data_IF_832453034322
#
_entry.id   IF_832453034322
#
_cell.length_a   1.000
_cell.length_b   1.000
_cell.length_c   1.000
_cell.angle_alpha   90.00
_cell.angle_beta   90.00
_cell.angle_gamma   90.00
#
_symmetry.space_group_name_H-M   'P 1'
#
loop_
_entity.id
_entity.type
_entity.pdbx_description
1 polymer ?
#
# COMPACT_ATOMS: atom_id res chain seq x y z
N UNK A 1 0.20 -25.40 15.29
CA UNK A 1 0.78 -25.97 13.61
C UNK A 1 0.07 -25.52 12.53
N UNK A 2 -0.13 -24.73 12.23
CA UNK A 2 -1.36 -24.79 10.75
C UNK A 2 0.12 -24.99 9.25
N UNK A 3 -1.14 -25.32 8.85
CA UNK A 3 -0.50 -26.74 7.54
C UNK A 3 0.01 -25.06 6.23
N UNK A 4 1.49 -25.47 5.80
CA UNK A 4 2.47 -24.84 4.99
C UNK A 4 1.83 -25.13 3.83
N UNK A 5 0.57 -25.49 3.73
CA UNK A 5 -0.14 -25.26 1.92
C UNK A 5 -1.38 -24.14 1.96
N UNK A 6 -2.07 -23.89 2.99
CA UNK A 6 -2.86 -22.93 2.93
C UNK A 6 -2.25 -21.27 3.32
N UNK A 7 -0.77 -21.12 3.45
CA UNK A 7 -0.26 -20.32 3.35
C UNK A 7 0.04 -19.88 1.78
N UNK A 8 0.30 -20.06 1.46
CA UNK A 8 0.65 -19.87 -0.14
C UNK A 8 -0.20 -19.37 -1.03
N UNK A 9 -2.03 -19.84 -0.49
CA UNK A 9 -3.16 -18.90 -1.74
C UNK A 9 -3.02 -17.61 -0.83
N UNK A 10 -3.02 -17.02 0.49
CA UNK A 10 -2.75 -16.15 0.87
C UNK A 10 -1.89 -14.88 0.92
N UNK A 11 -0.27 -15.33 0.35
CA UNK A 11 0.61 -14.32 0.22
C UNK A 11 1.36 -15.39 -0.40
N UNK A 12 1.93 -14.90 -1.78
CA UNK A 12 2.95 -15.52 -2.39
C UNK A 12 4.20 -14.83 -2.83
N UNK A 13 5.56 -15.15 -2.82
CA UNK A 13 6.72 -14.52 -2.35
C UNK A 13 8.16 -14.65 -3.62
N UNK A 14 8.18 -13.62 -4.50
CA UNK A 14 8.85 -14.21 -5.14
C UNK A 14 10.52 -13.09 -4.91
N UNK A 15 11.63 -13.98 -5.18
CA UNK A 15 12.70 -13.43 -5.07
C UNK A 15 13.78 -13.51 -5.80
N UNK A 16 14.13 -12.34 -6.14
CA UNK A 16 14.88 -11.95 -7.30
C UNK A 16 16.53 -12.45 -7.02
N UNK A 17 17.26 -12.94 -8.54
CA UNK A 17 18.15 -13.75 -7.62
C UNK A 17 19.43 -12.86 -6.83
N UNK A 18 19.48 -11.53 -6.68
CA UNK A 18 19.71 -10.82 -6.34
C UNK A 18 20.34 -11.15 -4.75
N UNK A 19 19.15 -11.58 -4.23
CA UNK A 19 18.40 -11.74 -2.61
C UNK A 19 18.73 -13.16 -2.05
N UNK A 20 19.21 -14.20 -3.53
CA UNK A 20 19.77 -15.50 -3.20
C UNK A 20 21.53 -15.88 -2.38
N UNK A 21 21.80 -14.40 -3.03
CA UNK A 21 23.38 -14.28 -2.68
C UNK A 21 23.74 -13.74 -2.02
N UNK A 22 25.21 -13.76 -1.30
CA UNK A 22 25.64 -12.88 -0.19
C UNK A 22 26.18 -12.14 -0.88
N UNK A 23 25.89 -10.92 -1.53
CA UNK A 23 27.00 -10.03 -1.95
C UNK A 23 26.48 -8.58 -0.88
N UNK A 24 27.63 -8.09 -0.85
CA UNK A 24 28.13 -6.99 0.18
C UNK A 24 27.92 -5.31 -0.47
N UNK A 25 27.18 -5.31 -1.82
CA UNK A 25 27.42 -3.75 -2.09
C UNK A 25 26.04 -3.08 -1.46
N UNK A 26 26.32 -1.78 -1.36
CA UNK A 26 25.41 -1.09 -0.85
C UNK A 26 24.47 -0.42 -1.85
N UNK A 27 23.03 -1.17 -2.29
CA UNK A 27 21.93 -0.03 -3.12
C UNK A 27 21.04 0.48 -2.34
N UNK A 28 20.47 1.40 -3.49
CA UNK A 28 19.16 2.16 -3.12
C UNK A 28 18.69 0.91 -2.58
N UNK A 29 17.60 1.67 -1.80
CA UNK A 29 16.39 0.68 -1.15
C UNK A 29 15.25 1.25 -1.15
N UNK A 30 14.28 0.47 -2.09
CA UNK A 30 13.32 1.10 -2.66
C UNK A 30 11.75 0.11 -2.06
N UNK A 31 10.70 0.50 -1.64
CA UNK A 31 9.12 0.24 -1.62
C UNK A 31 8.77 0.59 -2.31
N UNK A 32 7.72 -0.45 -2.87
CA UNK A 32 6.93 0.20 -3.91
C UNK A 32 5.74 -1.05 -3.79
N UNK A 33 4.47 0.59 -3.47
CA UNK A 33 3.14 -0.69 -3.16
C UNK A 33 1.72 0.10 -4.02
N UNK A 34 1.27 -1.17 -4.73
CA UNK A 34 0.16 -0.81 -4.97
C UNK A 34 -0.60 0.16 -4.15
N UNK A 35 -2.11 0.58 -4.83
CA UNK A 35 -3.07 0.98 -3.79
C UNK A 35 -4.21 0.24 -3.59
N UNK A 36 -4.98 0.11 -4.57
CA UNK A 36 -6.29 -0.74 -4.56
C UNK A 36 -6.08 -2.20 -4.41
N UNK A 37 -7.22 -2.52 -3.79
CA UNK A 37 -7.15 -4.09 -2.42
C UNK A 37 -5.27 -4.51 -2.22
N UNK A 38 -4.58 -3.87 -2.02
CA UNK A 38 -3.00 -3.46 -1.70
C UNK A 38 -3.07 -2.76 -0.58
N UNK A 39 -3.15 -1.63 -0.41
CA UNK A 39 -3.12 -0.69 1.25
C UNK A 39 -4.44 -0.52 1.90
N UNK A 40 -6.04 -0.93 0.66
CA UNK A 40 -6.86 -0.65 1.16
C UNK A 40 -7.96 -1.24 0.04
N UNK A 41 -9.18 -0.99 0.16
CA UNK A 41 -10.29 -1.48 -0.77
C UNK A 41 -11.25 -0.06 -0.26
N UNK A 42 -10.83 1.05 -1.91
CA UNK A 42 -11.16 2.20 -1.97
C UNK A 42 -12.56 2.24 -2.75
N UNK A 43 -13.13 1.36 -3.97
CA UNK A 43 -14.02 1.60 -4.71
C UNK A 43 -15.49 1.96 -3.76
N UNK A 44 -15.87 1.83 -3.14
CA UNK A 44 -17.02 2.11 -2.07
C UNK A 44 -16.95 3.37 -1.49
N UNK A 45 -15.70 3.85 -1.57
CA UNK A 45 -15.44 5.01 -0.34
C UNK A 45 -14.98 5.80 -1.95
N UNK A 46 -14.86 5.78 -3.16
CA UNK A 46 -15.18 6.90 -3.94
C UNK A 46 -16.07 6.64 -4.74
N UNK A 47 -17.38 6.01 -4.36
CA UNK A 47 -18.67 5.69 -4.88
C UNK A 47 -19.28 7.13 -3.41
N UNK A 48 -18.96 6.57 -2.12
CA UNK A 48 -19.50 7.38 -1.42
C UNK A 48 -19.06 9.16 -1.60
N UNK A 49 -17.77 9.32 -1.39
CA UNK A 49 -16.77 10.46 -1.57
C UNK A 49 -17.34 11.10 -2.93
N UNK A 50 -18.06 10.77 -4.22
CA UNK A 50 -18.45 11.37 -5.68
C UNK A 50 -19.85 11.97 -4.65
N UNK A 51 -20.85 10.64 -4.57
CA UNK A 51 -21.91 10.96 -3.86
C UNK A 51 -22.44 11.97 -2.91
N UNK A 52 -20.96 12.12 -1.69
CA UNK A 52 -21.63 13.45 -0.99
C UNK A 52 -21.40 14.74 -1.92
N UNK A 53 -20.30 14.62 -2.65
CA UNK A 53 -19.83 16.10 -3.67
C UNK A 53 -20.78 17.08 -4.46
N UNK A 54 -21.43 15.53 -5.40
CA UNK A 54 -22.80 15.43 -5.94
C UNK A 54 -23.91 16.32 -5.08
N UNK A 55 -24.20 16.28 -3.84
CA UNK A 55 -25.27 17.22 -3.40
C UNK A 55 -24.74 18.62 -2.67
N UNK A 56 -23.59 18.65 -2.27
CA UNK A 56 -22.86 19.82 -1.78
C UNK A 56 -23.54 21.06 -2.50
N UNK A 57 -23.70 21.80 -1.60
CA UNK A 57 -24.66 23.25 -2.61
C UNK A 57 -23.57 24.07 -2.57
N UNK A 58 -22.30 24.19 -1.71
CA UNK A 58 -20.90 24.86 -2.07
C UNK A 58 -20.00 23.69 -2.42
N UNK A 59 -19.20 23.90 -3.63
CA UNK A 59 -18.17 23.32 -3.92
C UNK A 59 -17.07 23.18 -2.65
N UNK A 60 -15.88 22.43 -2.55
CA UNK A 60 -15.05 22.73 -2.00
C UNK A 60 -13.82 23.44 -2.98
N UNK A 61 -13.22 23.87 -2.55
CA UNK A 61 -12.56 25.08 -3.71
C UNK A 61 -11.50 24.76 -3.55
N UNK A 62 -10.68 24.47 -2.44
CA UNK A 62 -8.93 24.45 -1.82
C UNK A 62 -8.90 22.54 -1.89
N UNK A 63 -7.73 22.34 -2.78
CA UNK A 63 -6.87 21.23 -2.34
C UNK A 63 -7.10 20.80 -0.62
N UNK A 64 -7.20 22.13 0.37
CA UNK A 64 -7.03 21.50 1.61
C UNK A 64 -8.19 21.47 2.66
N UNK A 65 -9.24 22.15 1.92
CA UNK A 65 -10.27 21.78 2.51
C UNK A 65 -10.87 20.21 1.85
N UNK A 66 -11.48 20.07 0.56
CA UNK A 66 -11.23 18.82 0.14
C UNK A 66 -10.22 17.81 0.98
N UNK A 67 -8.90 18.00 1.29
CA UNK A 67 -8.40 17.02 2.03
C UNK A 67 -8.54 16.80 3.12
N UNK A 68 -8.72 17.90 4.54
CA UNK A 68 -9.72 17.82 5.27
C UNK A 68 -10.90 16.99 5.57
N UNK A 69 -12.02 16.96 4.32
CA UNK A 69 -13.38 16.44 4.59
C UNK A 69 -12.81 15.30 4.09
N UNK A 70 -12.03 14.88 3.32
CA UNK A 70 -11.76 13.56 3.23
C UNK A 70 -10.86 12.80 4.03
N UNK A 71 -10.18 13.43 5.03
CA UNK A 71 -9.90 12.69 6.14
C UNK A 71 -10.51 12.16 7.42
N UNK A 72 -11.90 13.53 7.54
CA UNK A 72 -13.05 12.85 8.48
C UNK A 72 -14.04 12.07 7.89
N UNK A 73 -13.99 11.83 6.44
CA UNK A 73 -14.73 10.77 5.88
C UNK A 73 -14.11 10.02 6.03
N UNK A 74 -12.70 9.33 6.07
CA UNK A 74 -12.17 7.63 5.73
C UNK A 74 -11.94 7.68 6.84
N UNK A 75 -12.06 8.56 7.95
CA UNK A 75 -11.64 8.01 9.56
C UNK A 75 -13.20 7.69 10.29
N UNK A 76 -14.16 7.45 9.49
CA UNK A 76 -15.37 6.76 9.44
C UNK A 76 -15.07 5.52 9.20
N UNK A 77 -14.22 4.88 8.57
CA UNK A 77 -14.39 4.17 7.60
C UNK A 77 -13.01 3.18 8.11
N UNK A 78 -12.73 2.77 8.89
CA UNK A 78 -11.31 2.18 9.19
C UNK A 78 -11.24 0.83 8.47
N UNK A 79 -12.13 -0.18 7.87
CA UNK A 79 -12.39 -1.02 7.26
C UNK A 79 -11.73 -1.12 5.54
N UNK A 80 -11.91 0.03 5.27
CA UNK A 80 -11.36 0.34 3.67
C UNK A 80 -9.94 -0.04 3.73
N UNK A 81 -9.46 0.14 5.04
CA UNK A 81 -7.61 0.47 4.96
C UNK A 81 -7.42 -0.74 5.67
N UNK A 82 -6.46 -1.65 4.27
CA UNK A 82 -6.16 -3.00 5.25
C UNK A 82 -5.26 -2.63 5.98
N UNK A 83 -5.71 -4.29 6.94
CA UNK A 83 -5.39 -4.44 7.95
C UNK A 83 -3.52 -4.41 8.18
N UNK A 84 -3.34 -3.77 9.64
CA UNK A 84 -1.79 -3.67 9.48
C UNK A 84 -1.01 -2.62 8.85
N UNK A 85 -1.68 -2.28 7.95
CA UNK A 85 -0.83 -1.52 6.83
C UNK A 85 -0.52 0.01 7.78
N UNK A 86 -0.84 0.62 8.24
CA UNK A 86 -0.34 1.62 9.56
C UNK A 86 0.95 1.13 10.07
N UNK A 87 1.10 0.01 10.20
CA UNK A 87 1.91 -0.60 11.12
C UNK A 87 3.30 -0.45 10.42
N UNK A 88 2.91 -1.05 8.71
CA UNK A 88 4.05 -1.37 7.79
C UNK A 88 4.63 0.06 7.54
N UNK A 89 3.53 1.08 7.14
CA UNK A 89 4.26 2.21 6.65
C UNK A 89 4.57 3.23 7.99
N UNK A 90 4.48 2.71 9.03
CA UNK A 90 4.99 4.02 10.11
C UNK A 90 6.22 3.08 10.14
N UNK A 91 6.56 1.14 10.12
CA UNK A 91 7.89 0.87 10.77
C UNK A 91 8.72 1.12 9.43
N UNK A 92 7.94 1.01 7.61
CA UNK A 92 9.23 1.82 6.77
C UNK A 92 9.34 3.21 6.90
N UNK A 93 8.56 4.32 7.63
CA UNK A 93 8.98 5.79 8.12
C UNK A 93 10.04 5.87 9.14
N UNK A 94 9.87 5.07 9.85
CA UNK A 94 11.21 5.09 10.97
C UNK A 94 12.42 4.24 10.25
N UNK A 95 12.20 3.56 9.28
CA UNK A 95 13.39 2.85 8.66
C UNK A 95 14.28 4.30 7.39
N UNK A 96 13.12 4.71 7.18
CA UNK A 96 13.58 5.92 5.88
C UNK A 96 14.40 7.11 7.05
N UNK A 97 13.68 7.51 8.38
CA UNK A 97 14.70 8.62 9.17
C UNK A 97 15.83 7.95 9.50
N UNK A 98 16.22 6.32 9.53
CA UNK A 98 17.52 6.04 10.08
C UNK A 98 18.23 5.88 8.75
N UNK A 99 17.84 6.08 7.78
CA UNK A 99 18.94 6.05 6.78
C UNK A 99 18.81 4.38 5.92
N UNK A 100 17.65 3.78 6.56
CA UNK A 100 18.34 2.23 6.30
C UNK A 100 16.94 2.31 4.75
N UNK A 101 15.94 2.59 4.74
CA UNK A 101 15.53 2.86 3.70
C UNK A 101 15.26 4.04 2.89
N UNK A 102 15.75 3.99 1.53
CA UNK A 102 15.86 5.22 1.01
C UNK A 102 14.76 5.88 0.31
N UNK A 103 14.10 5.11 -0.43
CA UNK A 103 12.54 5.57 -1.06
C UNK A 103 11.10 4.57 -0.66
N UNK A 104 9.91 5.43 -0.70
CA UNK A 104 9.10 4.60 -0.68
C UNK A 104 8.22 5.49 -1.93
N UNK A 105 7.44 4.41 -2.75
CA UNK A 105 6.65 4.71 -3.62
C UNK A 105 5.56 4.25 -3.63
N UNK A 106 3.87 5.09 -4.27
CA UNK A 106 2.97 4.53 -4.73
C UNK A 106 2.86 3.83 -6.50
N UNK A 107 3.07 2.86 -7.22
CA UNK A 107 2.70 2.65 -8.16
C UNK A 107 1.49 2.35 -8.51
N UNK A 108 0.59 2.35 -9.07
CA UNK A 108 -0.80 2.24 -9.36
C UNK A 108 -1.03 1.94 -10.59
N UNK A 109 -2.38 1.39 -11.12
CA UNK A 109 -3.38 1.50 -12.12
C UNK A 109 -4.42 2.41 -11.97
N UNK A 110 -5.01 2.79 -10.63
CA UNK A 110 -6.11 3.82 -10.84
C UNK A 110 -6.67 4.51 -11.80
N UNK A 111 -7.49 4.55 -11.94
CA UNK A 111 -7.83 5.45 -13.34
C UNK A 111 -9.26 6.25 -12.60
N UNK A 112 -9.08 6.53 -11.33
CA UNK A 112 -10.31 7.68 -10.81
C UNK A 112 -9.81 9.03 -10.75
N UNK A 113 -10.76 9.66 -10.92
CA UNK A 113 -10.10 11.14 -11.78
C UNK A 113 -9.46 11.76 -10.73
N UNK A 114 -8.23 12.40 -10.71
CA UNK A 114 -7.60 13.18 -9.88
C UNK A 114 -8.53 14.19 -9.31
N UNK A 115 -8.25 14.09 -7.78
CA UNK A 115 -6.45 14.25 -7.02
C UNK A 115 -6.88 12.78 -5.98
N UNK A 116 -7.82 11.62 -6.57
CA UNK A 116 -8.36 10.30 -5.80
C UNK A 116 -7.17 9.73 -5.32
N UNK A 117 -5.80 9.55 -6.02
CA UNK A 117 -5.09 8.73 -5.14
C UNK A 117 -4.30 9.79 -4.28
N UNK A 118 -4.16 10.98 -4.48
CA UNK A 118 -3.61 12.18 -3.61
C UNK A 118 -3.84 12.01 -2.14
N UNK A 119 -5.61 11.71 -2.33
CA UNK A 119 -6.28 12.11 -1.16
C UNK A 119 -6.01 10.84 -0.21
N UNK A 120 -6.10 10.03 -0.79
CA UNK A 120 -5.34 8.54 0.05
C UNK A 120 -4.24 8.56 0.48
N UNK A 121 -3.52 8.74 -0.39
CA UNK A 121 -1.88 8.64 0.09
C UNK A 121 -1.91 9.81 1.15
N UNK A 122 -2.11 11.14 1.00
CA UNK A 122 -2.46 12.22 1.90
C UNK A 122 -3.12 11.75 3.24
N UNK A 123 -4.03 10.76 3.21
CA UNK A 123 -5.02 10.40 4.31
C UNK A 123 -3.74 9.56 5.63
N UNK A 124 -2.74 8.55 4.81
CA UNK A 124 -1.79 8.09 5.44
C UNK A 124 -0.84 9.12 6.06
N UNK A 125 -0.69 9.82 5.39
CA UNK A 125 0.11 10.84 5.68
C UNK A 125 -0.19 11.68 7.38
N UNK A 126 -1.79 11.34 7.52
CA UNK A 126 -2.60 12.75 8.26
C UNK A 126 -2.47 11.21 9.59
N UNK A 127 -3.09 10.56 8.93
CA UNK A 127 -3.64 8.96 9.96
C UNK A 127 -2.12 8.87 10.82
N UNK A 128 -0.88 8.51 10.31
CA UNK A 128 0.33 8.43 11.32
C UNK A 128 0.80 9.97 12.01
N UNK A 129 0.37 11.10 11.69
CA UNK A 129 0.80 12.39 12.26
C UNK A 129 2.45 12.66 11.75
N UNK A 130 2.58 12.17 10.37
CA UNK A 130 3.40 12.62 9.48
C UNK A 130 4.00 14.08 9.61
N UNK A 131 5.59 14.39 9.99
CA UNK A 131 5.24 15.99 9.12
C UNK A 131 5.89 15.77 8.17
N UNK A 132 6.50 14.47 7.37
CA UNK A 132 6.92 15.26 6.59
C UNK A 132 6.58 13.90 5.62
N UNK A 133 6.83 13.76 4.14
CA UNK A 133 5.66 12.94 3.12
C UNK A 133 6.48 11.25 3.86
N UNK A 134 5.41 10.44 3.35
CA UNK A 134 5.67 9.08 3.67
C UNK A 134 6.24 8.83 2.39
N UNK A 135 5.73 9.01 1.17
CA UNK A 135 5.77 8.38 -0.35
C UNK A 135 6.33 9.48 -0.74
N UNK A 136 7.77 9.11 -1.68
CA UNK A 136 8.00 9.92 -2.19
C UNK A 136 8.07 10.34 -3.87
N UNK A 137 7.18 10.00 -4.42
CA UNK A 137 6.04 10.00 -5.42
C UNK A 137 4.96 8.83 -5.67
N UNK A 138 4.33 9.29 -6.35
CA UNK A 138 3.00 8.55 -6.56
C UNK A 138 3.18 8.30 -8.57
N UNK A 139 3.53 6.85 -8.60
CA UNK A 139 3.15 6.41 -10.04
C UNK A 139 2.51 6.45 -10.37
N UNK A 140 1.91 7.28 -11.44
CA UNK A 140 -0.23 6.98 -11.75
C UNK A 140 -0.15 6.27 -13.36
N UNK A 141 -1.69 6.08 -12.99
CA UNK A 141 -1.77 5.36 -14.27
C UNK A 141 -1.27 5.92 -15.78
N UNK A 142 -1.17 5.05 -16.57
CA UNK A 142 -0.24 5.13 -18.14
C UNK A 142 -1.16 5.88 -18.37
N UNK A 143 -2.71 5.61 -18.56
CA UNK A 143 -3.35 6.35 -19.55
C UNK A 143 -5.01 6.39 -18.37
N UNK A 144 -5.56 7.72 -18.55
CA UNK A 144 -7.32 7.78 -17.80
C UNK A 144 -8.00 8.95 -19.24
N UNK A 145 -8.72 7.68 -19.25
CA UNK A 145 -9.84 8.36 -20.38
C UNK A 145 -8.97 8.56 -21.47
N UNK A 146 -8.21 7.84 -22.26
CA UNK A 146 -7.20 7.50 -23.56
C UNK A 146 -6.24 8.86 -23.75
N UNK A 147 -6.23 9.98 -22.23
CA UNK A 147 -5.28 10.76 -22.29
C UNK A 147 -4.21 10.30 -21.08
N UNK A 148 -3.08 9.98 -21.95
CA UNK A 148 -1.40 9.93 -20.97
C UNK A 148 -1.43 10.96 -20.32
N UNK A 149 -1.56 10.29 -18.52
CA UNK A 149 -1.09 10.81 -17.67
C UNK A 149 0.56 11.02 -17.10
N UNK A 150 1.17 9.74 -16.66
CA UNK A 150 2.29 9.43 -16.84
C UNK A 150 3.43 9.47 -17.62
N UNK A 151 3.75 10.06 -18.64
CA UNK A 151 4.35 10.24 -19.84
C UNK A 151 5.46 9.26 -20.12
N UNK A 152 5.93 8.55 -18.36
CA UNK A 152 7.24 7.96 -18.48
C UNK A 152 7.17 6.21 -18.45
N UNK A 153 5.64 6.02 -18.53
CA UNK A 153 5.33 4.83 -18.58
C UNK A 153 4.93 4.50 -20.05
N UNK A 154 4.81 3.08 -20.30
CA UNK A 154 4.94 2.64 -21.68
C UNK A 154 3.88 1.51 -22.24
N UNK A 155 3.47 1.63 -20.91
CA UNK A 155 2.08 0.31 -21.16
C UNK A 155 1.34 0.42 -19.68
N UNK A 156 -0.03 -0.08 -19.44
CA UNK A 156 -0.81 -0.02 -18.48
C UNK A 156 -0.35 -1.26 -17.26
N UNK A 157 0.30 -2.28 -17.94
CA UNK A 157 0.83 -3.07 -17.44
C UNK A 157 2.29 -2.31 -16.14
N UNK A 158 2.08 -2.59 -15.12
CA UNK A 158 3.27 -2.38 -14.11
C UNK A 158 4.68 -3.18 -14.41
N UNK A 159 5.20 -2.42 -14.83
CA UNK A 159 6.41 -3.02 -15.30
C UNK A 159 8.22 -2.57 -14.80
N UNK A 160 8.84 -3.15 -14.18
CA UNK A 160 10.44 -2.95 -13.52
C UNK A 160 10.83 -1.37 -14.30
N UNK A 161 11.07 -1.57 -15.69
CA UNK A 161 11.76 -0.70 -16.70
C UNK A 161 10.94 0.55 -16.48
N UNK A 162 9.23 0.62 -16.49
CA UNK A 162 8.26 1.86 -16.48
C UNK A 162 8.72 2.66 -14.81
N UNK A 163 8.60 1.55 -13.92
CA UNK A 163 9.29 2.32 -12.72
C UNK A 163 10.86 2.99 -12.73
N UNK A 164 11.46 2.25 -12.68
CA UNK A 164 12.92 2.92 -13.45
C UNK A 164 12.94 4.23 -14.07
N UNK A 165 12.14 4.12 -14.92
CA UNK A 165 12.19 5.46 -15.83
C UNK A 165 11.06 7.05 -15.12
N UNK A 166 10.14 6.43 -14.73
CA UNK A 166 9.43 7.24 -13.43
C UNK A 166 10.18 7.91 -12.48
N UNK A 167 11.10 6.88 -11.92
CA UNK A 167 11.47 7.04 -10.81
C UNK A 167 12.96 7.98 -10.55
N UNK A 168 13.35 7.46 -11.88
CA UNK A 168 15.06 8.29 -12.58
C UNK A 168 16.18 7.55 -11.47
N UNK A 169 15.70 6.72 -11.15
CA UNK A 169 16.35 5.61 -9.86
C UNK A 169 17.09 4.89 -10.90
N UNK A 170 18.53 4.28 -10.07
CA UNK A 170 19.55 3.22 -10.86
C UNK A 170 18.85 2.24 -11.32
N UNK A 171 19.05 1.42 -12.51
CA UNK A 171 18.95 -0.31 -12.45
C UNK A 171 19.07 -0.75 -11.48
N UNK A 172 20.48 -0.34 -10.42
CA UNK A 172 20.53 -1.34 -9.57
C UNK A 172 19.89 -1.24 -8.31
N UNK A 173 18.73 -0.47 -8.21
CA UNK A 173 18.48 -0.42 -7.06
C UNK A 173 17.52 -1.76 -6.84
N UNK A 174 17.41 -2.23 -5.11
CA UNK A 174 16.75 -3.21 -4.62
C UNK A 174 15.64 -2.55 -4.23
N UNK A 175 14.32 -3.98 -5.22
CA UNK A 175 12.99 -3.05 -4.98
C UNK A 175 12.32 -4.11 -4.02
N UNK A 176 11.52 -3.83 -3.28
CA UNK A 176 10.51 -4.40 -2.92
C UNK A 176 9.07 -4.00 -3.17
N UNK A 177 8.42 -4.67 -4.29
CA UNK A 177 7.40 -4.57 -4.95
C UNK A 177 5.80 -5.57 -3.98
N UNK A 178 5.24 -4.65 -3.92
CA UNK A 178 4.12 -5.39 -2.75
C UNK A 178 2.84 -4.71 -3.79
N UNK A 179 2.21 -5.27 -4.15
CA UNK A 179 1.06 -5.94 -4.89
C UNK A 179 0.29 -6.84 -5.30
N UNK A 180 -1.04 -6.83 -5.03
CA UNK A 180 -2.28 -8.04 -4.49
C UNK A 180 -2.31 -9.14 -6.39
N UNK A 181 -1.68 -8.23 -7.43
CA UNK A 181 -1.77 -8.70 -8.49
C UNK A 181 -0.41 -9.46 -8.93
N UNK A 182 -0.04 -9.92 -9.99
CA UNK A 182 1.27 -10.57 -10.79
C UNK A 182 0.97 -9.97 -12.05
N UNK A 183 2.54 -8.85 -11.86
CA UNK A 183 2.76 -8.16 -13.21
C UNK A 183 4.23 -9.04 -13.65
N UNK A 184 4.32 -9.85 -14.44
CA UNK A 184 5.54 -10.62 -15.18
C UNK A 184 6.90 -10.00 -15.12
N UNK A 185 6.37 -8.47 -15.94
CA UNK A 185 7.33 -7.41 -16.32
C UNK A 185 8.04 -6.73 -14.98
N UNK A 186 7.66 -7.14 -13.77
CA UNK A 186 7.85 -6.70 -12.62
C UNK A 186 8.90 -7.97 -12.17
N UNK A 187 8.72 -8.98 -12.32
CA UNK A 187 9.65 -10.13 -11.47
C UNK A 187 11.47 -9.81 -12.77
N UNK A 188 12.02 -9.18 -11.23
CA UNK A 188 13.10 -8.97 -12.08
C UNK A 188 13.98 -9.52 -11.04
N UNK A 189 15.89 -9.48 -11.06
CA UNK A 189 16.44 -9.74 -10.39
C UNK A 189 16.81 -9.30 -9.28
N UNK A 190 16.44 -7.78 -9.41
CA UNK A 190 16.72 -7.09 -8.09
C UNK A 190 15.11 -6.39 -7.49
N UNK A 191 14.64 -7.19 -7.56
CA UNK A 191 12.73 -6.79 -6.82
C UNK A 191 12.83 -8.46 -6.03
N UNK A 192 12.26 -8.15 -4.78
CA UNK A 192 11.29 -8.74 -3.63
C UNK A 192 10.38 -8.54 -4.09
N UNK A 193 9.68 -9.04 -4.99
CA UNK A 193 7.67 -9.39 -5.14
C UNK A 193 6.85 -9.90 -3.88
N UNK A 194 6.10 -9.21 -3.13
CA UNK A 194 5.49 -9.55 -2.17
C UNK A 194 4.43 -9.51 -2.76
N UNK A 195 3.06 -10.34 -2.87
CA UNK A 195 1.93 -10.71 -2.97
C UNK A 195 0.94 -11.22 -2.49
N UNK A 196 0.31 -10.15 -1.96
CA UNK A 196 -0.61 -10.55 -0.57
C UNK A 196 -1.89 -10.96 -1.42
N UNK A 197 -2.81 -11.56 -0.49
CA UNK A 197 -4.36 -11.62 -1.32
C UNK A 197 -4.61 -10.10 -1.60
N UNK A 198 -6.09 -10.14 -2.34
CA UNK A 198 -6.89 -9.28 -2.59
C UNK A 198 -7.38 -8.50 -1.40
N UNK A 199 -7.46 -7.03 -0.78
CA UNK A 199 -8.39 -6.99 0.02
C UNK A 199 -9.73 -6.44 -0.18
N UNK A 200 -10.96 -6.88 0.32
CA UNK A 200 -11.91 -6.28 0.24
C UNK A 200 -12.48 -5.92 1.75
N UNK A 201 -13.35 -4.43 1.99
CA UNK A 201 -14.05 -4.61 2.81
C UNK A 201 -14.96 -5.42 2.82
N UNK A 202 -15.89 -5.63 4.28
CA UNK A 202 -17.10 -6.29 5.01
C UNK A 202 -18.37 -5.31 4.53
N UNK A 203 -18.35 -3.91 4.70
CA UNK A 203 -19.28 -3.65 4.79
C UNK A 203 -20.08 -2.85 3.75
N UNK A 204 -21.66 -3.41 3.78
CA UNK A 204 -22.56 -2.96 2.61
C UNK A 204 -22.78 -1.40 2.75
N UNK A 205 -23.61 -1.23 1.79
CA UNK A 205 -24.08 0.18 1.12
C UNK A 205 -24.99 1.15 2.20
N UNK A 206 -25.28 -0.12 2.54
CA UNK A 206 -26.51 0.01 3.75
C UNK A 206 -25.85 0.55 5.02
N UNK A 207 -24.63 0.04 5.14
CA UNK A 207 -23.96 0.24 6.69
C UNK A 207 -23.24 1.45 6.49
N UNK A 208 -22.55 1.98 5.14
CA UNK A 208 -21.85 2.44 4.92
C UNK A 208 -22.50 3.92 5.14
N UNK A 209 -23.60 3.88 4.24
CA UNK A 209 -24.29 5.40 3.75
C UNK A 209 -25.54 5.59 4.99
N UNK A 210 -26.01 4.56 6.37
CA UNK A 210 -26.03 5.03 7.55
C UNK A 210 -24.92 5.70 8.61
N UNK A 211 -23.99 4.85 8.52
CA UNK A 211 -22.69 5.58 9.02
C UNK A 211 -22.46 6.73 8.75
N UNK A 212 -22.40 7.17 7.59
CA UNK A 212 -22.17 8.40 6.87
C UNK A 212 -23.42 9.48 7.55
N UNK A 213 -24.86 9.17 7.52
CA UNK A 213 -25.92 10.11 7.78
C UNK A 213 -25.37 10.15 9.60
N UNK A 214 -25.66 9.64 10.17
CA UNK A 214 -25.00 9.63 11.44
C UNK A 214 -23.56 10.63 11.72
N UNK A 215 -22.90 10.87 11.12
CA UNK A 215 -21.65 11.32 11.32
C UNK A 215 -22.14 12.86 11.78
N UNK A 216 -21.62 13.89 11.98
CA UNK A 216 -21.16 15.35 11.96
C UNK A 216 -21.37 15.58 10.87
N UNK A 217 -20.59 15.24 9.58
CA UNK A 217 -20.67 15.84 8.09
C UNK A 217 -21.88 15.58 7.58
N UNK A 218 -22.50 14.34 7.94
CA UNK A 218 -23.91 13.74 7.71
C UNK A 218 -24.86 14.46 7.67
N UNK A 219 -24.78 14.71 9.69
CA UNK A 219 -26.12 15.54 10.03
C UNK A 219 -26.33 16.98 9.37
N UNK A 220 -24.71 17.48 9.44
CA UNK A 220 -24.72 18.78 8.56
C UNK A 220 -25.31 19.06 7.27
N UNK A 221 -24.86 17.94 6.77
CA UNK A 221 -25.45 17.69 5.31
C UNK A 221 -26.78 17.56 5.02
N UNK A 222 -27.58 16.70 5.56
CA UNK A 222 -28.66 16.43 6.07
C UNK A 222 -29.70 17.70 5.92
N UNK A 223 -29.55 18.43 6.70
CA UNK A 223 -30.40 19.67 6.91
C UNK A 223 -30.31 20.44 5.90
N UNK A 224 -29.77 19.94 5.09
CA UNK A 224 -30.20 20.83 3.36
C UNK A 224 -31.23 20.32 2.75
N UNK A 225 -31.57 19.01 2.99
CA UNK A 225 -32.80 18.53 2.16
C UNK A 225 -33.93 18.33 3.28
N UNK A 226 -35.04 18.80 2.58
CA UNK A 226 -36.40 18.98 3.37
C UNK A 226 -36.77 17.42 4.49
N UNK A 227 -36.23 16.29 4.33
CA UNK A 227 -36.37 15.09 4.75
C UNK A 227 -34.94 14.42 4.69
N UNK A 228 -34.23 13.97 5.77
CA UNK A 228 -33.54 12.72 5.86
C UNK A 228 -33.53 11.54 4.80
N UNK A 229 -34.89 10.84 4.85
CA UNK A 229 -35.10 9.86 4.51
C UNK A 229 -34.99 10.27 2.58
N UNK A 230 -34.94 11.05 2.07
CA UNK A 230 -35.04 11.90 0.92
C UNK A 230 -33.29 11.65 0.37
N UNK A 231 -32.46 12.14 1.47
CA UNK A 231 -30.59 11.87 1.59
C UNK A 231 -30.26 10.68 1.48
N UNK A 232 -31.02 9.82 2.32
CA UNK A 232 -31.05 8.39 2.34
C UNK A 232 -31.12 7.72 1.27
N UNK A 233 -32.31 7.63 0.33
CA UNK A 233 -32.96 7.39 -0.66
C UNK A 233 -32.04 7.71 -1.79
N UNK A 234 -31.97 8.77 -2.08
CA UNK A 234 -30.69 9.32 -3.22
C UNK A 234 -29.13 8.38 -3.10
N UNK A 235 -28.93 8.42 -1.86
CA UNK A 235 -27.68 7.70 -1.75
C UNK A 235 -27.78 6.25 -2.11
N UNK A 236 -28.40 5.74 -1.69
CA UNK A 236 -29.07 4.50 -2.06
C UNK A 236 -28.85 4.24 -3.73
N UNK A 237 -29.86 5.17 -4.13
CA UNK A 237 -29.92 5.26 -5.76
C UNK A 237 -28.25 5.37 -6.45
N UNK A 238 -27.61 6.23 -5.93
CA UNK A 238 -26.17 6.59 -6.27
C UNK A 238 -25.18 5.48 -6.42
N UNK A 239 -25.66 4.63 -4.75
CA UNK A 239 -24.60 3.47 -4.81
C UNK A 239 -24.77 2.24 -5.80
N UNK A 240 -26.26 2.06 -6.24
CA UNK A 240 -26.74 0.91 -7.13
C UNK A 240 -26.29 1.13 -8.45
N UNK A 241 -26.49 2.63 -8.93
CA UNK A 241 -25.87 3.19 -10.27
C UNK A 241 -24.78 3.28 -10.31
N UNK A 242 -23.69 3.34 -9.70
CA UNK A 242 -22.22 3.21 -9.24
C UNK A 242 -21.61 1.87 -9.28
N UNK A 243 -22.46 0.78 -8.85
CA UNK A 243 -22.16 -0.41 -8.51
C UNK A 243 -21.68 -1.11 -7.42
N UNK A 244 -21.85 0.28 -6.09
CA UNK A 244 -21.19 0.07 -5.07
C UNK A 244 -21.88 -1.07 -4.20
N UNK A 245 -20.96 -1.77 -3.14
CA UNK A 245 -20.99 -3.12 -3.01
C UNK A 245 -22.56 -3.58 -2.52
N UNK A 246 -22.89 -4.50 -3.96
CA UNK A 246 -24.20 -5.32 -3.95
C UNK A 246 -24.01 -6.83 -2.80
N UNK A 247 -23.27 -7.02 -2.23
CA UNK A 247 -23.00 -8.09 -2.17
C UNK A 247 -22.00 -7.93 -0.44
N UNK A 248 -22.06 -8.15 0.92
CA UNK A 248 -20.69 -8.42 1.72
C UNK A 248 -20.03 -9.77 1.30
N UNK A 249 -18.71 -9.60 0.93
CA UNK A 249 -17.94 -10.67 1.09
C UNK A 249 -18.08 -11.38 2.23
N UNK A 250 -18.35 -12.88 2.39
CA UNK A 250 -18.01 -13.47 4.10
C UNK A 250 -16.27 -13.53 3.95
N UNK A 251 -15.85 -12.42 4.93
CA UNK A 251 -14.93 -11.97 5.49
C UNK A 251 -14.67 -12.29 6.47
N UNK A 252 -12.96 -13.40 6.57
CA UNK A 252 -12.54 -13.53 7.21
C UNK A 252 -11.27 -12.82 7.92
N UNK A 253 -11.75 -12.17 9.15
CA UNK A 253 -10.83 -11.41 9.32
C UNK A 253 -9.47 -12.11 10.02
N UNK A 254 -9.39 -12.92 10.50
CA UNK A 254 -8.38 -14.20 10.95
C UNK A 254 -7.40 -14.23 9.67
N UNK A 255 -7.70 -14.06 8.63
CA UNK A 255 -6.86 -14.39 7.31
C UNK A 255 -6.36 -12.91 7.25
N UNK A 256 -6.83 -12.07 7.15
CA UNK A 256 -6.10 -10.36 6.78
C UNK A 256 -5.18 -10.38 7.65
N UNK A 257 -5.82 -10.10 9.13
CA UNK A 257 -4.54 -10.14 10.14
C UNK A 257 -3.04 -11.13 10.01
N UNK A 258 -3.36 -12.37 9.33
CA UNK A 258 -2.31 -13.08 9.05
C UNK A 258 -1.38 -12.68 7.76
N UNK A 259 -2.43 -12.33 7.12
CA UNK A 259 -1.95 -11.69 5.58
C UNK A 259 -1.02 -10.77 5.84
N UNK A 260 -1.36 -9.87 6.74
CA UNK A 260 -0.86 -8.18 7.02
C UNK A 260 0.33 -8.68 8.39
N UNK A 261 0.11 -10.07 9.19
CA UNK A 261 1.20 -10.47 9.80
C UNK A 261 2.53 -10.72 8.95
N UNK A 262 2.24 -11.41 7.81
CA UNK A 262 3.21 -12.69 6.91
C UNK A 262 3.73 -11.18 5.84
N UNK A 263 3.33 -10.38 5.23
CA UNK A 263 3.71 -8.90 4.80
C UNK A 263 4.45 -8.14 5.84
N UNK A 264 4.25 -8.00 6.87
CA UNK A 264 5.53 -7.25 7.96
C UNK A 264 6.68 -7.69 7.91
N UNK A 265 6.07 -9.63 8.02
CA UNK A 265 7.46 -10.45 8.10
C UNK A 265 8.13 -10.43 6.94
N UNK A 266 7.88 -10.35 5.51
CA UNK A 266 8.67 -10.16 4.16
C UNK A 266 9.29 -8.40 4.44
N UNK A 267 8.77 -7.92 4.69
CA UNK A 267 9.15 -6.65 5.15
C UNK A 267 10.33 -6.09 5.54
N UNK A 268 10.54 -6.94 6.65
CA UNK A 268 11.45 -7.33 8.04
C UNK A 268 12.73 -8.15 7.09
N UNK A 269 12.82 -8.86 6.20
CA UNK A 269 12.94 -9.78 5.79
C UNK A 269 13.88 -9.26 4.84
N UNK A 270 13.17 -8.38 3.76
CA UNK A 270 14.20 -7.39 2.91
C UNK A 270 15.13 -6.45 3.32
N UNK A 271 14.94 -5.98 4.70
CA UNK A 271 16.24 -5.55 4.53
C UNK A 271 17.10 -6.48 5.22
N UNK A 272 16.68 -7.34 6.31
CA UNK A 272 17.26 -8.42 6.51
C UNK A 272 18.42 -8.72 6.13
N UNK A 273 17.98 -9.34 4.42
CA UNK A 273 18.82 -9.87 3.71
C UNK A 273 19.57 -8.68 2.97
N UNK A 274 19.21 -7.45 3.06
CA UNK A 274 19.96 -6.33 1.96
C UNK A 274 20.86 -5.52 2.88
N UNK A 275 21.00 -5.65 4.51
CA UNK A 275 21.97 -5.60 5.58
C UNK A 275 23.00 -6.45 5.73
N UNK A 276 22.91 -8.03 5.68
CA UNK A 276 24.28 -8.84 6.09
C UNK A 276 25.11 -8.07 6.20
N UNK A 277 26.59 -7.72 7.03
CA UNK A 277 27.22 -7.61 7.10
C UNK A 277 28.02 -9.18 7.38
N UNK A 278 29.15 -9.81 6.75
CA UNK A 278 29.79 -10.65 6.89
C UNK A 278 30.41 -10.87 8.51
N UNK A 279 29.78 -10.96 9.95
CA UNK A 279 30.12 -11.37 11.18
C UNK A 279 31.47 -11.98 10.48
N UNK A 280 32.95 -11.48 10.83
CA UNK A 280 34.04 -11.81 11.06
C UNK A 280 33.82 -13.31 11.79
N UNK A 281 34.12 -14.71 10.57
CA UNK A 281 34.29 -15.81 11.20
C UNK A 281 35.42 -15.46 12.09
N UNK A 282 35.30 -16.13 13.37
CA UNK A 282 36.72 -15.97 14.50
C UNK A 282 37.47 -17.09 13.76
N UNK A 283 38.55 -17.30 13.46
CA UNK A 283 39.53 -17.97 12.67
C UNK A 283 40.09 -18.39 13.96
N UNK A 284 39.77 -19.77 13.90
CA UNK A 284 40.09 -20.77 15.02
C UNK A 284 41.65 -20.96 14.31
N UNK A 285 42.08 -20.18 15.01
CA UNK A 285 43.61 -20.38 14.89
C UNK A 285 43.56 -22.00 15.71
N UNK A 286 44.33 -22.72 14.88
CA UNK A 286 44.65 -24.54 15.10
C UNK A 286 46.17 -23.71 15.38
N UNK A 287 46.19 -23.68 16.91
CA UNK A 287 47.28 -23.58 17.57
C UNK A 287 47.99 -24.79 17.24
N UNK A 288 49.04 -25.00 15.98
CA UNK A 288 50.16 -25.74 15.63
C UNK A 288 50.94 -26.03 16.81
N UNK A 289 50.14 -27.05 17.85
CA UNK A 289 51.17 -27.16 18.73
C UNK A 289 53.04 -27.73 18.33
N UNK A 290 53.31 -26.57 18.51
CA UNK A 290 55.02 -26.51 18.12
C UNK A 290 55.64 -27.47 19.62
N UNK A 291 55.58 -28.63 19.23
CA UNK A 291 55.98 -29.69 20.40
C UNK A 291 57.28 -29.65 20.10
N UNK A 292 58.52 -28.63 20.82
CA UNK A 292 59.82 -28.39 20.53
C UNK A 292 60.40 -29.73 21.54
N UNK A 293 61.05 -30.29 21.01
CA UNK A 293 61.82 -31.80 21.05
C UNK A 293 63.09 -31.41 21.98
N UNK A 294 62.28 -31.53 23.60
CA UNK A 294 63.64 -31.01 24.21
C UNK A 294 64.38 -32.90 24.29
N UNK A 295 65.72 -32.56 23.69
CA UNK A 295 66.98 -33.26 23.30
C UNK A 295 67.26 -32.98 25.14
N UNK A 296 67.18 -34.42 25.59
CA UNK A 296 68.39 -34.64 27.20
C UNK A 296 68.02 -35.89 27.28
#
# INVERSE_FOLDING_TARGET
MFSSKNDYKQLQIYKGKCFQKQYIKKYIKAFVFDLDETLGSFADLYVLWNGINKVRKEPLYTMEEQQSEFNKLLDLYPEFIRFGIFNILDYLYIKKKKGLCDKIYVYTNNTCNPPWVQYITNYFKYKLNLKDDLFDNIIQAFKINNKVIEVNRTTHEKTHNDFINCTLLPKTTELCFIDNNTFKDMIHEKVYYIKPRSYYHSLSADTIIQRFLISNTGEELSKHFDNTNHFREFMMDWFELNNGSRIPSNKNNEVDIFVAQKMMYHVKEFFYLTQRSNKTRKRCLRVVGKNTRKNI
#
